data_IF_401023925577
#
_entry.id   IF_401023925577
#
_cell.length_a   1.000
_cell.length_b   1.000
_cell.length_c   1.000
_cell.angle_alpha   90.00
_cell.angle_beta   90.00
_cell.angle_gamma   90.00
#
_symmetry.space_group_name_H-M   'P 1'
#
loop_
_entity.id
_entity.type
_entity.pdbx_description
1 polymer ?
#
# COMPACT_ATOMS: atom_id res chain seq x y z
N UNK A 1 -0.21 15.67 17.95
CA UNK A 1 0.96 15.49 17.78
C UNK A 1 1.27 14.06 17.17
N UNK A 2 0.64 12.81 17.96
CA UNK A 2 0.28 11.39 17.39
C UNK A 2 -0.51 11.66 16.13
N UNK A 3 -1.10 12.06 15.47
CA UNK A 3 -1.79 12.22 14.47
C UNK A 3 -0.78 12.53 13.37
N UNK A 4 0.00 13.48 13.42
CA UNK A 4 0.85 14.61 12.47
C UNK A 4 1.89 13.23 11.71
N UNK A 5 2.08 12.47 12.80
CA UNK A 5 3.58 11.70 13.20
C UNK A 5 2.72 10.15 12.26
N UNK A 6 1.34 10.04 12.38
CA UNK A 6 1.21 8.94 11.42
C UNK A 6 1.08 9.31 9.87
N UNK A 7 -0.06 10.25 10.14
CA UNK A 7 0.06 10.81 8.52
C UNK A 7 1.86 11.29 7.86
N UNK A 8 2.35 11.79 8.57
CA UNK A 8 3.72 12.38 7.85
C UNK A 8 4.82 11.02 7.49
N UNK A 9 4.52 10.24 8.77
CA UNK A 9 5.44 8.66 8.89
C UNK A 9 5.14 8.09 8.06
N UNK A 10 3.38 7.61 7.46
CA UNK A 10 2.56 7.15 5.85
C UNK A 10 2.94 7.20 4.99
N UNK A 11 3.36 9.08 4.41
CA UNK A 11 3.39 9.95 3.57
C UNK A 11 4.90 9.19 3.10
N UNK A 12 5.85 9.52 3.86
CA UNK A 12 7.64 8.95 4.07
C UNK A 12 7.40 7.51 3.54
N UNK A 13 7.12 7.30 4.41
CA UNK A 13 6.87 5.53 3.60
C UNK A 13 6.66 5.41 2.44
N UNK A 14 5.43 5.97 2.16
CA UNK A 14 4.49 5.50 0.60
C UNK A 14 6.04 6.48 -0.20
N UNK A 15 6.78 7.31 -0.25
CA UNK A 15 7.74 7.83 -1.07
C UNK A 15 8.95 6.59 -1.33
N UNK A 16 9.25 5.63 -0.23
CA UNK A 16 10.36 4.51 -0.42
C UNK A 16 9.56 3.67 -1.28
N UNK A 17 8.13 3.44 -1.43
CA UNK A 17 7.51 2.49 -2.78
C UNK A 17 7.74 2.93 -4.12
N UNK A 18 8.35 1.94 -4.78
CA UNK A 18 8.51 1.69 -6.52
C UNK A 18 6.47 2.13 -6.70
N UNK A 19 6.92 2.89 -7.82
CA UNK A 19 5.43 3.30 -8.69
C UNK A 19 4.11 2.37 -8.44
N UNK A 20 4.78 1.32 -8.91
CA UNK A 20 3.53 -0.18 -8.67
C UNK A 20 3.05 -0.14 -7.61
N UNK A 21 4.31 -0.70 -6.72
CA UNK A 21 3.80 -0.95 -5.40
C UNK A 21 2.96 -0.08 -3.91
N UNK A 22 3.50 1.36 -4.74
CA UNK A 22 2.70 2.59 -3.90
C UNK A 22 1.41 2.39 -4.66
N UNK A 23 1.23 2.69 -5.55
CA UNK A 23 -0.46 2.07 -6.56
C UNK A 23 -1.13 0.95 -5.95
N UNK A 24 -0.16 -0.26 -6.03
CA UNK A 24 -1.48 -1.30 -5.27
C UNK A 24 -1.71 -0.99 -3.64
N UNK A 25 -0.41 -0.31 -3.17
CA UNK A 25 -0.85 0.39 -1.73
C UNK A 25 -2.17 0.98 -1.71
N UNK A 26 -2.18 1.84 -1.81
CA UNK A 26 -3.35 3.01 -2.47
C UNK A 26 -4.59 2.27 -2.80
N UNK A 27 -4.66 1.73 -3.82
CA UNK A 27 -5.75 1.20 -4.07
C UNK A 27 -6.62 0.00 -3.43
N UNK A 28 -5.63 -0.67 -2.81
CA UNK A 28 -5.93 -1.29 -1.56
C UNK A 28 -6.41 -0.89 -0.22
N UNK A 29 -5.69 -0.64 0.33
CA UNK A 29 -6.19 1.03 1.63
C UNK A 29 -6.63 1.81 1.71
N UNK A 30 -6.19 2.65 1.06
CA UNK A 30 -6.73 3.82 1.18
C UNK A 30 -8.29 3.91 0.42
N UNK A 31 -8.21 3.30 -0.55
CA UNK A 31 -9.93 3.33 -1.45
C UNK A 31 -10.37 2.40 -0.95
N UNK A 32 -10.33 2.35 0.26
CA UNK A 32 -11.44 1.03 0.89
C UNK A 32 -12.10 2.05 1.95
N UNK A 33 -13.22 2.06 2.14
CA UNK A 33 -14.26 2.42 2.93
C UNK A 33 -14.20 2.04 3.89
N UNK A 34 -14.56 2.51 5.16
CA UNK A 34 -14.84 1.87 6.42
C UNK A 34 -15.68 1.05 6.75
N UNK A 35 -16.66 0.12 6.03
CA UNK A 35 -17.37 -1.05 5.60
C UNK A 35 -16.86 -1.94 4.75
N UNK A 36 -15.23 -1.82 4.87
CA UNK A 36 -14.60 -2.71 3.69
C UNK A 36 -15.01 -2.93 2.34
N UNK A 37 -15.87 -2.00 1.80
CA UNK A 37 -16.73 -2.05 0.33
C UNK A 37 -15.19 -1.01 0.19
N UNK A 38 -15.01 -1.13 -1.33
CA UNK A 38 -14.18 0.05 -2.35
C UNK A 38 -12.89 -0.65 -1.76
N UNK A 39 -11.89 -0.15 -2.85
CA UNK A 39 -10.91 -0.53 -3.09
C UNK A 39 -10.60 -1.55 -4.54
N UNK A 40 -9.51 -1.89 -4.95
CA UNK A 40 -9.67 -2.76 -5.85
C UNK A 40 -9.21 -3.88 -5.80
N UNK A 41 -9.44 -5.16 -6.05
CA UNK A 41 -9.31 -6.56 -5.64
C UNK A 41 -8.04 -7.12 -6.33
N UNK A 42 -7.40 -7.70 -5.71
CA UNK A 42 -5.73 -8.40 -5.98
C UNK A 42 -6.13 -8.76 -7.44
N UNK A 43 -7.72 -9.57 -8.39
CA UNK A 43 -8.05 -10.01 -9.41
C UNK A 43 -7.92 -8.78 -10.50
N UNK A 44 -8.72 -7.51 -9.97
CA UNK A 44 -9.04 -6.24 -11.26
C UNK A 44 -7.06 -5.33 -11.75
N UNK A 45 -6.16 -5.64 -10.38
CA UNK A 45 -4.90 -4.83 -10.17
C UNK A 45 -4.27 -5.89 -10.74
N UNK A 46 -4.53 -7.30 -10.86
CA UNK A 46 -3.90 -8.79 -11.38
C UNK A 46 -4.24 -8.08 -13.58
N UNK A 47 -5.48 -8.11 -13.30
CA UNK A 47 -5.66 -7.94 -15.23
C UNK A 47 -5.61 -6.53 -15.90
N UNK A 48 -5.05 -5.61 -14.69
CA UNK A 48 -4.59 -4.07 -15.08
C UNK A 48 -3.11 -4.24 -15.69
N UNK A 49 -2.69 -4.62 -14.21
CA UNK A 49 -1.11 -4.86 -14.98
C UNK A 49 -0.61 -6.29 -15.65
N UNK A 50 -1.58 -7.07 -16.35
CA UNK A 50 -1.44 -8.15 -17.06
C UNK A 50 -0.35 -9.24 -16.01
N UNK A 51 -0.29 -9.20 -14.96
CA UNK A 51 0.35 -9.84 -14.46
C UNK A 51 -0.68 -11.11 -13.42
N UNK A 52 -0.45 -12.21 -12.81
CA UNK A 52 -1.13 -12.67 -11.18
C UNK A 52 -1.83 -12.22 -10.67
N UNK A 53 -2.88 -12.29 -9.83
CA UNK A 53 -3.19 -12.27 -8.71
C UNK A 53 -2.13 -12.47 -7.24
N UNK A 54 -1.52 -13.66 -7.70
CA UNK A 54 -0.37 -13.61 -5.99
C UNK A 54 0.77 -12.73 -6.59
N UNK A 55 0.75 -12.88 -7.73
CA UNK A 55 2.42 -11.33 -8.30
C UNK A 55 1.83 -10.09 -7.65
N UNK A 56 0.19 -9.75 -7.46
CA UNK A 56 0.00 -8.71 -7.28
C UNK A 56 0.43 -8.86 -5.20
N UNK A 57 -0.26 -9.71 -4.89
CA UNK A 57 -0.23 -9.83 -3.30
C UNK A 57 1.37 -10.26 -3.08
N UNK A 58 2.63 -10.56 -3.56
CA UNK A 58 3.63 -10.50 -3.51
C UNK A 58 4.12 -9.43 -3.52
N UNK A 59 3.41 -8.42 -4.35
CA UNK A 59 4.41 -6.58 -4.51
C UNK A 59 3.61 -6.35 -3.04
N UNK A 60 2.11 -6.62 -2.88
CA UNK A 60 2.19 -5.51 -1.59
C UNK A 60 2.45 -5.81 -0.39
N UNK A 61 2.92 -7.53 -0.29
CA UNK A 61 3.40 -8.09 0.68
C UNK A 61 5.32 -7.14 1.24
N UNK A 62 5.60 -7.12 -0.09
CA UNK A 62 7.01 -6.60 0.11
C UNK A 62 6.75 -4.81 0.17
N UNK A 63 5.90 -4.19 -0.08
CA UNK A 63 5.82 -2.89 -0.04
C UNK A 63 5.25 -3.00 1.42
N UNK A 64 4.19 -3.06 2.47
CA UNK A 64 3.90 -3.20 3.68
C UNK A 64 4.97 -3.54 4.32
N UNK A 65 6.03 -4.43 4.16
CA UNK A 65 7.26 -5.11 4.44
C UNK A 65 8.20 -3.51 5.24
N UNK A 66 8.42 -2.97 4.02
CA UNK A 66 9.23 -1.58 3.36
C UNK A 66 8.49 -1.01 4.02
N UNK A 67 7.50 -0.31 3.94
CA UNK A 67 6.32 1.07 4.87
C UNK A 67 6.68 0.88 6.71
N UNK A 68 6.81 -0.34 6.86
CA UNK A 68 6.32 -0.91 8.33
C UNK A 68 8.14 -0.73 8.87
N UNK A 69 9.25 -1.07 7.84
CA UNK A 69 10.22 -0.84 8.71
C UNK A 69 10.79 0.86 8.55
N UNK A 70 10.11 1.71 7.30
CA UNK A 70 10.39 3.09 7.29
C UNK A 70 10.05 3.87 8.59
N UNK A 71 8.70 3.49 8.61
CA UNK A 71 7.73 3.61 10.43
C UNK A 71 7.93 3.60 11.42
N UNK A 72 8.90 2.22 11.49
CA UNK A 72 9.72 1.97 12.40
C UNK A 72 10.74 2.38 13.02
N UNK A 73 11.66 2.96 11.82
CA UNK A 73 12.88 4.19 11.29
C UNK A 73 12.23 5.50 11.58
N UNK A 74 11.28 6.17 11.69
CA UNK A 74 10.50 7.10 11.77
C UNK A 74 10.09 7.48 13.44
N UNK A 75 10.34 6.39 14.13
CA UNK A 75 9.40 6.70 15.73
C UNK A 75 10.50 6.62 16.63
#
# INVERSE_FOLDING_TARGET
QRDVLATDGIASALTGLDERSRRIVQERWLNVNDDGSGGMTLHELAAEYGVSAERIRQIEVAAMKKMKKTLAEYA
#
